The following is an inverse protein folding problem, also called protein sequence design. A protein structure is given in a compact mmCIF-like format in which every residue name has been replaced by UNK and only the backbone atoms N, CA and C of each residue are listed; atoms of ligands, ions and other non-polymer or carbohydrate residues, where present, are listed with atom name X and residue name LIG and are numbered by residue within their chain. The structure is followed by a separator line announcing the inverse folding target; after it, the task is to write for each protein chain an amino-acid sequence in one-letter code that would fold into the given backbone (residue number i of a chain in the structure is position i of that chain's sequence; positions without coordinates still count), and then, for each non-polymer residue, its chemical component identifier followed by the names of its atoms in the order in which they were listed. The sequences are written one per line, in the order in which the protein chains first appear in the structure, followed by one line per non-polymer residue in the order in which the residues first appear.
data_IF_722326312120
#
_entry.id   IF_722326312120
#
_cell.length_a   1.000
_cell.length_b   1.000
_cell.length_c   1.000
_cell.angle_alpha   90.00
_cell.angle_beta   90.00
_cell.angle_gamma   90.00
#
_symmetry.space_group_name_H-M   'P 1'
#
loop_
_entity.id
_entity.type
_entity.pdbx_description
1 polymer ?
#
# COMPACT_ATOMS: atom_id res chain seq x y z
N UNK A 1 -8.14 -17.71 -21.58
CA UNK A 1 -6.82 -18.08 -22.09
C UNK A 1 -5.64 -18.04 -21.25
N UNK A 2 -4.91 -18.62 -21.40
CA UNK A 2 -3.52 -19.38 -20.31
C UNK A 2 -2.50 -17.95 -20.20
N UNK A 3 -2.76 -17.17 -21.08
CA UNK A 3 -2.07 -15.80 -21.27
C UNK A 3 -2.13 -14.55 -20.55
N UNK A 4 -3.78 -14.23 -19.34
CA UNK A 4 -3.75 -13.50 -18.51
C UNK A 4 -3.37 -13.89 -17.29
N UNK A 5 -2.95 -14.76 -17.00
CA UNK A 5 -1.82 -15.37 -15.50
C UNK A 5 -0.30 -14.53 -15.53
N UNK A 6 -0.25 -15.07 -16.81
CA UNK A 6 1.13 -14.30 -16.59
C UNK A 6 1.75 -12.58 -16.28
N UNK A 7 0.24 -12.16 -16.43
CA UNK A 7 0.98 -10.49 -16.19
C UNK A 7 0.14 -10.36 -15.25
N UNK A 8 0.04 -10.77 -14.04
CA UNK A 8 -0.84 -10.34 -12.91
C UNK A 8 0.18 -9.70 -11.82
N UNK A 9 0.52 -8.69 -11.50
CA UNK A 9 1.57 -8.27 -10.71
C UNK A 9 1.19 -7.99 -9.19
N UNK A 10 -0.65 -8.34 -9.28
CA UNK A 10 -1.13 -8.22 -7.76
C UNK A 10 -1.55 -9.01 -7.36
N UNK A 11 -1.22 -10.32 -7.87
CA UNK A 11 -1.17 -11.32 -7.11
C UNK A 11 -2.29 -12.54 -7.23
N UNK A 12 -3.17 -12.06 -8.03
CA UNK A 12 -4.69 -12.50 -8.88
C UNK A 12 -5.94 -13.01 -7.06
N UNK A 13 -6.15 -12.34 -6.40
CA UNK A 13 -6.77 -11.80 -5.50
C UNK A 13 -7.48 -10.79 -5.11
N UNK A 14 -9.12 -10.58 -6.72
CA UNK A 14 -9.86 -9.62 -6.55
C UNK A 14 -9.48 -8.16 -6.27
N UNK A 15 -8.58 -7.95 -6.50
CA UNK A 15 -8.04 -6.59 -6.33
C UNK A 15 -9.04 -5.28 -6.65
N UNK A 16 -9.37 -5.73 -7.98
CA UNK A 16 -10.28 -4.62 -8.82
C UNK A 16 -11.82 -4.41 -8.04
N UNK A 17 -11.67 -5.28 -6.82
CA UNK A 17 -12.91 -5.11 -5.75
C UNK A 17 -12.95 -4.36 -4.83
N UNK A 18 -11.52 -4.31 -4.18
CA UNK A 18 -11.79 -3.44 -3.27
C UNK A 18 -10.92 -2.00 -3.64
N UNK A 19 -10.22 -1.76 -5.09
CA UNK A 19 -9.82 -1.20 -5.46
C UNK A 19 -11.22 0.29 -5.41
N UNK A 20 -12.06 -0.70 -6.71
CA UNK A 20 -13.56 0.25 -6.76
C UNK A 20 -14.50 0.64 -5.67
N UNK A 21 -14.39 0.08 -4.71
CA UNK A 21 -14.97 0.57 -3.52
C UNK A 21 -15.53 1.92 -3.25
N UNK A 22 -13.72 2.71 -2.90
CA UNK A 22 -13.78 4.67 -3.51
C UNK A 22 -15.09 4.85 -4.08
N UNK A 23 -15.13 4.61 -5.68
CA UNK A 23 -15.57 4.77 -6.39
C UNK A 23 -17.58 4.66 -6.20
N UNK A 24 -17.83 3.17 -5.83
CA UNK A 24 -18.82 3.36 -5.21
C UNK A 24 -19.53 4.18 -4.58
N UNK A 25 -18.73 4.41 -3.34
CA UNK A 25 -18.86 5.47 -2.62
C UNK A 25 -19.07 6.95 -3.18
N UNK A 26 -18.51 7.41 -4.10
CA UNK A 26 -18.59 8.73 -4.25
C UNK A 26 -19.54 9.13 -5.60
N UNK A 27 -20.30 7.81 -6.64
CA UNK A 27 -20.92 7.42 -6.42
C UNK A 27 -22.55 7.64 -5.71
N UNK A 28 -22.07 7.47 -4.45
CA UNK A 28 -23.14 7.53 -3.67
C UNK A 28 -24.46 6.50 -3.67
N UNK A 29 -24.02 5.30 -4.22
CA UNK A 29 -24.61 3.98 -4.17
C UNK A 29 -24.46 3.16 -3.23
N UNK A 30 -25.09 3.69 -1.81
CA UNK A 30 -24.80 3.23 -0.59
C UNK A 30 -25.58 1.43 -0.57
N UNK A 31 -26.11 1.10 -1.25
CA UNK A 31 -26.99 -0.31 -1.63
C UNK A 31 -25.84 -1.22 -1.82
N UNK A 32 -24.99 -0.65 -3.45
CA UNK A 32 -24.07 -1.52 -3.84
C UNK A 32 -22.91 -1.09 -2.90
N UNK A 33 -22.28 0.22 -2.40
CA UNK A 33 -21.39 0.00 -1.04
C UNK A 33 -21.24 -1.33 -0.10
N UNK A 34 -22.55 -1.24 0.18
CA UNK A 34 -22.96 -2.22 1.43
C UNK A 34 -22.52 -4.04 0.88
N UNK A 35 -23.49 -4.08 -0.02
CA UNK A 35 -23.03 -5.44 -0.76
C UNK A 35 -21.48 -5.46 -1.09
N UNK A 36 -20.52 -4.67 -1.43
CA UNK A 36 -19.72 -4.74 -2.08
C UNK A 36 -18.40 -4.98 -0.35
N UNK A 37 -18.81 -4.53 0.30
CA UNK A 37 -18.47 -5.20 1.64
C UNK A 37 -18.63 -6.27 2.19
N UNK A 38 -20.01 -6.96 1.77
CA UNK A 38 -20.49 -7.73 2.20
C UNK A 38 -19.66 -9.24 1.53
N UNK A 39 -19.42 -9.07 0.04
CA UNK A 39 -18.53 -9.48 -0.69
C UNK A 39 -17.18 -9.46 -0.69
N UNK A 40 -16.53 -8.93 -0.13
CA UNK A 40 -15.00 -8.39 0.39
C UNK A 40 -15.41 -9.67 1.45
N UNK A 41 -16.10 -9.10 2.44
CA UNK A 41 -15.96 -10.58 3.88
C UNK A 41 -16.27 -11.99 3.18
N UNK A 42 -16.88 -12.14 2.35
CA UNK A 42 -17.11 -13.83 2.03
C UNK A 42 -15.84 -13.92 1.25
N UNK A 43 -15.08 -13.24 0.06
CA UNK A 43 -13.97 -13.42 -0.39
C UNK A 43 -12.83 -13.78 0.62
N UNK A 44 -12.86 -13.06 1.53
CA UNK A 44 -11.45 -12.84 2.48
C UNK A 44 -11.79 -13.75 3.66
N UNK A 45 -12.31 -14.92 4.22
CA UNK A 45 -12.56 -15.33 5.18
C UNK A 45 -11.21 -15.58 5.83
N UNK A 46 -9.82 -15.65 5.65
CA UNK A 46 -9.15 -16.39 6.68
C UNK A 46 -8.29 -15.01 5.84
N UNK A 47 -8.55 -13.14 5.82
CA UNK A 47 -8.32 -12.39 5.59
C UNK A 47 -7.16 -12.46 4.48
N UNK A 48 -5.89 -11.64 4.01
CA UNK A 48 -4.98 -11.88 3.04
C UNK A 48 -3.85 -13.07 3.49
N UNK A 49 -4.24 -13.88 4.14
CA UNK A 49 -3.39 -15.34 4.17
C UNK A 49 -3.31 -16.29 2.69
N UNK A 50 -2.77 -15.58 1.82
CA UNK A 50 -2.84 -16.10 0.43
C UNK A 50 -1.59 -16.20 0.33
N UNK A 51 -0.89 -17.38 -0.29
CA UNK A 51 0.23 -18.04 -1.40
C UNK A 51 0.22 -17.31 -2.63
N UNK A 52 0.45 -16.07 -2.18
CA UNK A 52 0.94 -15.10 -3.29
C UNK A 52 1.77 -13.44 -3.48
N UNK A 53 2.73 -13.99 -4.50
CA UNK A 53 3.75 -13.23 -4.05
C UNK A 53 2.60 -11.61 -5.07
N UNK A 54 3.29 -9.97 -3.89
CA UNK A 54 2.65 -9.24 -4.88
C UNK A 54 3.87 -8.18 -4.91
N UNK A 55 3.51 -7.01 -5.47
CA UNK A 55 3.85 -5.92 -5.66
C UNK A 55 3.83 -5.10 -4.12
N UNK A 56 4.93 -4.62 -3.26
CA UNK A 56 4.43 -3.99 -2.24
C UNK A 56 3.77 -2.66 -2.21
N UNK A 57 4.59 -1.91 -2.99
CA UNK A 57 4.02 -0.47 -3.41
C UNK A 57 2.43 -0.35 -4.41
N UNK A 58 2.08 -1.54 -5.50
CA UNK A 58 0.68 -1.69 -5.81
C UNK A 58 -0.15 -1.82 -5.00
N UNK A 59 0.47 -2.79 -3.85
CA UNK A 59 -0.83 -3.18 -2.80
C UNK A 59 -0.92 -2.56 -2.25
N UNK A 60 0.10 -1.55 -1.49
CA UNK A 60 -0.20 -0.96 -0.37
C UNK A 60 -1.26 0.57 -1.09
N UNK A 61 -0.63 0.86 -2.25
CA UNK A 61 -2.02 2.43 -2.76
C UNK A 61 -3.21 1.48 -3.28
N UNK A 62 -3.51 0.10 -3.82
CA UNK A 62 -5.13 0.23 -4.24
C UNK A 62 -5.76 -0.73 -3.12
N UNK A 63 -5.00 -1.38 -2.43
CA UNK A 63 -5.61 -2.20 -1.16
C UNK A 63 -5.98 -1.80 0.07
N UNK A 64 -4.40 -1.32 0.78
CA UNK A 64 -4.42 -0.91 1.54
C UNK A 64 -5.37 0.98 1.59
N UNK A 65 -5.14 1.34 0.63
CA UNK A 65 -5.67 2.90 0.47
C UNK A 65 -7.22 2.36 0.14
N UNK A 66 -7.68 1.72 -0.73
CA UNK A 66 -9.04 1.32 -0.77
C UNK A 66 -10.06 1.13 0.35
N UNK A 67 -9.05 -0.20 1.17
CA UNK A 67 -9.81 -0.52 2.71
C UNK A 67 -10.00 0.93 3.07
N UNK A 68 -8.57 1.73 3.58
CA UNK A 68 -8.54 2.59 4.47
C UNK A 68 -9.39 3.55 4.08
N UNK A 69 -9.25 4.45 2.80
CA UNK A 69 -10.51 5.31 2.39
C UNK A 69 -12.59 4.66 2.26
N UNK A 70 -11.97 3.68 1.97
CA UNK A 70 -13.82 3.15 2.32
C UNK A 70 -14.28 3.15 3.67
N UNK A 71 -13.69 2.63 4.62
CA UNK A 71 -13.46 2.43 5.95
C UNK A 71 -13.59 3.68 6.48
N UNK A 72 -13.32 4.95 6.00
CA UNK A 72 -13.37 6.38 6.40
C UNK A 72 -14.91 6.46 5.97
N UNK A 73 -15.49 6.34 4.46
CA UNK A 73 -16.86 6.66 4.05
C UNK A 73 -17.09 6.24 4.72
N UNK A 74 -17.62 4.36 5.29
CA UNK A 74 -18.27 3.87 6.35
C UNK A 74 -18.67 4.61 7.37
N UNK A 75 -17.88 4.98 8.08
CA UNK A 75 -18.29 5.29 9.50
C UNK A 75 -18.04 7.19 9.51
N UNK A 76 -18.03 7.76 8.10
CA UNK A 76 -18.63 8.96 8.64
C UNK A 76 -19.96 9.21 8.70
N UNK A 77 -20.16 9.90 10.17
CA UNK A 77 -21.72 10.25 10.38
C UNK A 77 -22.58 11.40 9.20
N UNK A 78 -21.88 11.42 8.94
CA UNK A 78 -22.58 12.24 7.49
C UNK A 78 -22.93 12.30 6.61
N UNK A 79 -22.87 10.40 5.79
CA UNK A 79 -22.57 10.03 4.73
C UNK A 79 -23.86 9.28 5.35
N UNK A 80 -24.18 8.43 6.13
CA UNK A 80 -25.49 8.00 6.94
C UNK A 80 -25.45 6.97 6.00
N UNK A 81 -24.53 5.95 5.46
CA UNK A 81 -24.11 4.79 4.81
C UNK A 81 -24.94 3.64 5.86
N UNK A 82 -24.36 3.68 7.05
CA UNK A 82 -24.22 2.47 8.45
C UNK A 82 -24.99 3.48 9.13
N UNK A 83 -26.00 2.33 10.02
CA UNK A 83 -27.15 3.02 10.99
C UNK A 83 -26.53 2.57 12.15
N UNK A 84 -26.32 2.98 13.65
CA UNK A 84 -25.52 2.51 14.71
C UNK A 84 -24.69 1.52 14.84
N UNK A 85 -24.85 0.49 15.10
CA UNK A 85 -23.63 -0.58 14.74
C UNK A 85 -23.76 -1.75 13.73
N UNK A 86 -24.16 -1.19 12.60
CA UNK A 86 -24.40 -2.17 11.64
C UNK A 86 -22.91 -2.17 11.05
N UNK A 87 -21.88 -1.59 10.86
CA UNK A 87 -20.71 -1.61 10.49
C UNK A 87 -19.33 -1.88 11.40
N UNK A 88 -19.38 -3.16 11.86
CA UNK A 88 -18.83 -3.96 12.41
C UNK A 88 -17.25 -3.60 12.26
N UNK A 89 -16.05 -2.74 11.39
CA UNK A 89 -15.09 -2.82 11.01
C UNK A 89 -13.76 -3.14 10.35
N UNK A 90 -14.68 -3.81 9.57
CA UNK A 90 -14.69 -5.00 9.16
C UNK A 90 -12.81 -5.01 7.86
N UNK A 91 -13.21 -3.33 7.21
CA UNK A 91 -12.57 -2.70 6.37
C UNK A 91 -10.99 -2.65 7.12
N UNK A 92 -11.07 -2.06 8.27
CA UNK A 92 -9.53 -1.89 9.02
C UNK A 92 -9.47 -3.02 9.46
N UNK A 93 -9.67 -3.90 9.98
CA UNK A 93 -9.64 -5.00 10.16
C UNK A 93 -8.58 -5.80 9.11
N UNK A 94 -9.16 -5.99 7.86
CA UNK A 94 -8.41 -6.56 6.88
C UNK A 94 -7.29 -5.79 6.33
N UNK A 95 -7.19 -4.05 6.49
CA UNK A 95 -6.04 -2.98 6.23
C UNK A 95 -5.03 -3.18 7.49
N UNK A 96 -5.62 -3.67 8.55
CA UNK A 96 -4.37 -4.01 9.46
C UNK A 96 -3.97 -5.53 9.31
N UNK A 97 -4.50 -6.46 8.50
CA UNK A 97 -3.78 -7.68 8.59
C UNK A 97 -3.32 -7.39 6.78
N UNK A 98 -3.57 -6.61 5.95
CA UNK A 98 -2.39 -6.68 4.85
C UNK A 98 -1.08 -5.84 5.08
N UNK A 99 -1.42 -4.46 5.91
CA UNK A 99 -0.55 -4.12 6.23
C UNK A 99 0.57 -4.83 7.11
N UNK A 100 0.32 -5.19 7.80
CA UNK A 100 1.08 -6.58 8.27
C UNK A 100 2.01 -7.47 8.20
N UNK A 101 1.35 -7.89 7.03
CA UNK A 101 2.08 -8.84 5.77
C UNK A 101 2.68 -8.23 4.88
N UNK A 102 3.06 -6.89 4.53
CA UNK A 102 3.50 -6.17 3.90
C UNK A 102 4.89 -5.87 4.56
N UNK A 103 4.57 -5.06 5.90
CA UNK A 103 5.64 -4.82 6.62
C UNK A 103 7.01 -5.66 7.11
N UNK A 104 6.79 -6.96 6.88
CA UNK A 104 8.44 -7.47 6.70
C UNK A 104 9.26 -7.40 5.79
N UNK A 105 8.97 -6.39 4.17
CA UNK A 105 9.05 -6.02 3.21
C UNK A 105 10.26 -4.75 3.60
N UNK A 106 10.15 -3.88 4.89
CA UNK A 106 11.06 -3.11 5.27
C UNK A 106 12.35 -3.81 6.09
N UNK A 107 12.10 -4.94 6.42
CA UNK A 107 12.92 -5.81 7.04
C UNK A 107 14.42 -6.30 6.21
N UNK A 108 15.31 -4.93 5.78
CA UNK A 108 16.31 -5.17 4.92
C UNK A 108 17.01 -4.13 5.91
N UNK A 109 18.61 -4.07 5.36
CA UNK A 109 19.78 -3.70 5.84
C UNK A 109 19.67 -2.27 5.72
N UNK A 110 19.13 -1.62 5.12
CA UNK A 110 18.81 -0.12 4.88
C UNK A 110 17.48 0.22 5.43
N UNK A 111 16.91 -0.52 5.83
CA UNK A 111 15.03 -0.14 6.12
C UNK A 111 14.21 -0.12 4.80
N UNK A 112 14.69 0.06 3.33
CA UNK A 112 14.36 0.79 2.41
C UNK A 112 13.35 -1.22 1.98
N UNK A 113 11.93 -0.50 1.39
CA UNK A 113 11.39 -2.01 1.29
C UNK A 113 12.00 -2.77 0.07
N UNK A 114 11.74 -3.94 0.27
CA UNK A 114 12.03 -4.84 -0.88
C UNK A 114 10.61 -4.59 -2.05
N UNK A 115 10.66 -4.72 -3.03
CA UNK A 115 9.74 -4.91 -4.56
C UNK A 115 8.84 -5.60 -4.26
N UNK A 116 9.28 -6.82 -3.93
CA UNK A 116 7.77 -7.68 -3.71
C UNK A 116 7.85 -8.72 -2.44
N UNK A 117 6.78 -9.26 -1.94
CA UNK A 117 6.91 -9.96 -0.92
C UNK A 117 5.90 -11.00 -0.94
N UNK A 118 6.06 -12.26 -0.52
CA UNK A 118 4.52 -13.16 -0.36
C UNK A 118 3.65 -13.42 0.37
N UNK A 119 2.45 -12.85 0.77
CA UNK A 119 1.23 -12.44 1.74
C UNK A 119 1.94 -13.65 2.61
N UNK A 120 1.86 -14.68 2.68
CA UNK A 120 1.76 -15.93 3.17
C UNK A 120 3.05 -16.09 3.52
N UNK A 121 4.07 -16.15 3.03
CA UNK A 121 5.44 -17.14 2.96
C UNK A 121 6.66 -15.96 2.95
N UNK A 122 5.86 -14.67 3.04
CA UNK A 122 7.09 -13.63 3.31
C UNK A 122 8.16 -13.93 2.08
N UNK A 123 9.31 -13.84 2.53
CA UNK A 123 10.36 -14.04 1.74
C UNK A 123 10.63 -15.82 0.89
N UNK A 124 10.03 -16.32 1.41
CA UNK A 124 10.60 -17.57 0.65
C UNK A 124 10.33 -18.30 -0.11
N UNK A 125 9.12 -17.87 -0.68
CA UNK A 125 9.17 -17.77 -2.20
C UNK A 125 9.02 -16.66 -3.64
N UNK A 126 9.84 -15.53 -2.83
CA UNK A 126 10.04 -14.82 -3.72
C UNK A 126 11.82 -14.41 -4.01
N UNK A 127 12.00 -14.39 -5.51
CA UNK A 127 13.42 -14.57 -6.16
C UNK A 127 13.99 -13.67 -5.92
N UNK A 128 14.99 -13.93 -5.23
CA UNK A 128 16.03 -12.71 -4.94
C UNK A 128 15.83 -11.91 -5.76
N UNK A 129 16.23 -11.58 -7.49
CA UNK A 129 16.46 -11.07 -8.23
C UNK A 129 15.53 -10.04 -8.24
N UNK A 130 14.29 -10.48 -8.58
CA UNK A 130 13.41 -9.45 -8.18
C UNK A 130 12.73 -8.54 -7.32
N UNK A 131 14.61 -8.41 -6.50
CA UNK A 131 14.08 -7.62 -5.00
C UNK A 131 15.45 -6.65 -5.25
N UNK A 132 16.13 -7.29 -6.58
CA UNK A 132 17.35 -5.96 -6.42
C UNK A 132 17.24 -4.75 -6.39
N UNK A 133 16.02 -4.54 -7.13
CA UNK A 133 15.88 -2.73 -7.28
C UNK A 133 14.25 -2.54 -7.15
N UNK A 134 14.12 -1.44 -6.35
CA UNK A 134 12.95 -0.12 -6.10
C UNK A 134 13.07 0.86 -6.36
N UNK A 135 12.07 0.96 -6.86
CA UNK A 135 12.51 2.93 -7.57
C UNK A 135 11.58 3.57 -6.21
N UNK A 136 12.13 5.15 -6.35
CA UNK A 136 11.74 5.77 -4.98
C UNK A 136 10.11 6.62 -5.01
N UNK A 137 9.60 6.31 -6.14
CA UNK A 137 8.32 6.08 -5.59
C UNK A 137 7.36 4.98 -4.59
N UNK A 138 8.02 3.82 -5.44
CA UNK A 138 7.35 2.38 -4.28
C UNK A 138 8.09 2.23 -3.12
N UNK A 139 9.45 2.97 -3.02
CA UNK A 139 9.89 3.04 -1.44
C UNK A 139 9.75 4.32 -0.65
N UNK A 140 9.23 5.27 -0.91
CA UNK A 140 8.60 6.17 -0.52
C UNK A 140 7.03 6.59 0.19
N UNK A 141 6.36 6.24 -0.69
CA UNK A 141 4.88 6.67 -1.20
C UNK A 141 3.76 5.86 -0.47
N UNK A 142 4.15 4.56 -0.22
CA UNK A 142 3.90 3.84 1.35
C UNK A 142 3.41 4.51 2.64
N UNK A 143 4.01 5.61 2.78
CA UNK A 143 4.18 6.69 4.32
C UNK A 143 2.56 7.44 4.31
N UNK A 144 2.25 7.39 3.14
CA UNK A 144 0.92 7.72 3.53
C UNK A 144 0.06 7.08 3.80
N UNK A 145 -0.54 5.72 3.27
CA UNK A 145 -1.32 4.95 3.63
C UNK A 145 -1.51 4.33 5.18
N UNK A 146 0.41 4.09 5.34
CA UNK A 146 0.42 3.44 6.27
C UNK A 146 0.42 4.46 7.57
N UNK A 147 0.72 5.65 7.79
CA UNK A 147 0.47 6.82 8.69
C UNK A 147 -0.88 7.38 9.01
N UNK A 148 -1.81 7.35 8.15
CA UNK A 148 -3.41 6.55 8.00
C UNK A 148 -3.58 5.82 8.69
N UNK A 149 -3.44 4.59 8.53
CA UNK A 149 -3.31 2.85 9.56
C UNK A 149 -3.17 3.47 10.89
N UNK A 150 -1.84 3.74 10.98
CA UNK A 150 -1.33 3.95 12.88
C UNK A 150 -2.37 5.46 13.07
N UNK A 151 -2.38 6.24 12.65
CA UNK A 151 -3.57 7.10 13.32
C UNK A 151 -5.39 6.50 13.35
N UNK A 152 -5.65 5.23 12.51
CA UNK A 152 -6.97 5.12 12.44
C UNK A 152 -6.91 3.67 13.20
N UNK A 153 -5.83 3.03 13.65
CA UNK A 153 -5.55 1.69 14.73
C UNK A 153 -4.90 2.29 16.42
N UNK A 154 -4.55 3.64 16.15
CA UNK A 154 -3.41 4.14 17.74
C UNK A 154 -2.40 2.61 17.79
N UNK A 155 -1.47 2.15 16.18
CA UNK A 155 -0.75 1.32 17.03
C UNK A 155 0.48 2.35 15.68
N UNK A 156 1.82 3.15 16.18
CA UNK A 156 2.65 3.92 15.88
C UNK A 156 3.71 3.09 14.96
N UNK A 157 3.60 1.46 14.92
CA UNK A 157 4.27 0.84 14.02
C UNK A 157 4.61 1.63 12.62
N UNK A 158 3.23 1.36 11.97
CA UNK A 158 3.53 1.47 10.65
C UNK A 158 3.69 3.04 10.35
N UNK A 159 3.23 4.16 11.06
CA UNK A 159 3.85 5.25 10.19
C UNK A 159 5.46 5.66 10.56
N UNK A 160 6.06 4.72 12.26
CA UNK A 160 7.35 4.78 12.18
C UNK A 160 8.38 4.07 10.97
N UNK A 161 7.89 2.84 10.62
CA UNK A 161 8.67 2.23 9.20
C UNK A 161 8.60 2.72 8.64
N UNK A 162 7.45 3.22 7.48
CA UNK A 162 7.25 4.08 6.61
C UNK A 162 7.99 5.46 6.23
N UNK A 163 8.15 6.23 7.69
CA UNK A 163 8.15 7.28 8.09
C UNK A 163 10.03 7.45 7.99
N UNK A 164 10.75 6.05 8.32
CA UNK A 164 11.91 6.01 8.47
C UNK A 164 12.42 6.07 6.62
N UNK A 165 11.44 4.94 6.07
CA UNK A 165 11.86 4.79 4.29
C UNK A 165 11.90 5.68 3.88
N UNK A 166 11.07 7.23 4.02
CA UNK A 166 11.18 8.27 3.18
C UNK A 166 12.14 8.92 3.13
N UNK A 167 12.68 9.49 4.53
CA UNK A 167 13.40 10.21 5.45
C UNK A 167 14.74 9.49 4.56
N UNK A 168 14.94 8.22 4.93
CA UNK A 168 16.28 7.47 4.16
C UNK A 168 15.85 7.39 2.91
N UNK A 169 15.08 7.68 1.63
CA UNK A 169 15.26 7.56 0.62
C UNK A 169 15.57 9.23 0.17
N UNK A 170 15.25 10.40 1.00
CA UNK A 170 15.33 11.43 0.87
C UNK A 170 16.75 12.29 1.12
N UNK A 171 17.27 11.25 1.87
CA UNK A 171 19.31 11.02 2.34
C UNK A 171 19.63 11.21 1.22
N UNK A 172 19.27 10.26 0.17
CA UNK A 172 19.86 9.38 -1.33
C UNK A 172 20.04 10.01 -1.91
N UNK A 173 19.92 11.75 -1.81
CA UNK A 173 19.63 12.50 -3.01
C UNK A 173 20.76 13.06 -3.47
N UNK A 174 21.38 13.93 -4.77
CA UNK A 174 22.50 14.20 -5.05
C UNK A 174 22.57 15.67 -4.06
N UNK A 175 24.19 15.88 -4.41
CA UNK A 175 24.28 17.33 -3.85
C UNK A 175 23.86 18.44 -4.25
N UNK A 176 22.64 18.20 -5.58
CA UNK A 176 21.64 19.13 -6.21
C UNK A 176 20.73 19.02 -5.90
N UNK A 177 20.08 18.04 -4.89
CA UNK A 177 18.77 17.97 -4.26
C UNK A 177 17.78 16.85 -5.54
N UNK A 178 18.42 15.67 -6.13
CA UNK A 178 18.03 15.41 -7.44
C UNK A 178 18.22 14.03 -6.93
N UNK A 179 16.97 13.34 -6.81
CA UNK A 179 16.38 11.64 -6.45
C UNK A 179 16.88 10.81 -7.75
N UNK A 180 17.58 10.00 -7.83
CA UNK A 180 17.69 9.12 -8.89
C UNK A 180 16.69 8.30 -8.91
N UNK A 181 16.21 7.04 -10.30
CA UNK A 181 14.78 6.28 -10.37
C UNK A 181 14.52 5.76 -9.64
N UNK A 182 15.81 4.76 -8.84
CA UNK A 182 16.06 3.34 -8.15
C UNK A 182 17.19 3.20 -7.25
N UNK A 183 17.36 2.54 -6.65
CA UNK A 183 18.15 2.12 -5.66
C UNK A 183 18.13 0.57 -5.31
N UNK A 184 19.04 0.33 -4.97
CA UNK A 184 18.88 -1.24 -4.02
C UNK A 184 18.35 -1.16 -3.07
N UNK A 185 17.54 -2.27 -2.23
CA UNK A 185 16.63 -1.82 -1.25
C UNK A 185 17.95 -2.45 0.17
N UNK A 186 18.77 -3.41 -0.60
CA UNK A 186 19.50 -4.00 0.41
C UNK A 186 21.12 -2.83 0.90
N UNK A 187 21.43 -2.33 0.14
CA UNK A 187 22.73 -1.36 0.28
C UNK A 187 22.46 0.09 -0.22
N UNK A 188 21.32 0.37 -0.47
CA UNK A 188 21.09 1.88 -0.93
C UNK A 188 22.23 2.53 -2.22
N UNK A 189 22.73 1.51 -2.77
CA UNK A 189 23.29 1.87 -4.10
C UNK A 189 22.36 2.12 -5.17
N UNK A 190 22.85 3.72 -5.54
CA UNK A 190 21.75 3.76 -7.02
C UNK A 190 21.92 2.75 -8.14
N UNK A 191 20.93 2.33 -8.45
CA UNK A 191 20.81 1.42 -9.70
C UNK A 191 20.13 1.99 -10.84
N UNK A 192 19.86 2.98 -11.25
CA UNK A 192 19.40 3.94 -12.36
C UNK A 192 19.55 5.52 -11.65
N UNK A 193 20.75 6.15 -12.42
CA UNK A 193 20.48 7.52 -12.21
C UNK A 193 19.85 8.38 -12.77
N UNK A 194 19.30 8.02 -13.60
CA UNK A 194 18.30 8.92 -14.00
C UNK A 194 17.25 9.90 -13.09
N UNK A 195 16.93 10.99 -13.55
CA UNK A 195 15.66 11.80 -12.61
C UNK A 195 15.11 12.24 -13.33
N UNK A 196 13.70 12.78 -12.63
CA UNK A 196 13.07 13.43 -13.42
C UNK A 196 11.69 13.28 -12.25
N UNK A 197 10.24 13.85 -13.31
CA UNK A 197 8.70 13.91 -12.54
C UNK A 197 8.00 12.67 -12.79
N UNK A 198 8.34 12.29 -13.87
CA UNK A 198 7.42 11.23 -14.17
C UNK A 198 7.37 9.54 -13.36
N UNK A 199 7.16 8.38 -14.56
CA UNK A 199 7.36 7.27 -14.03
C UNK A 199 8.82 7.10 -12.92
N UNK A 200 8.07 6.53 -11.74
CA UNK A 200 9.14 5.49 -10.85
C UNK A 200 9.57 6.91 -10.05
N UNK A 201 9.52 8.18 -10.25
CA UNK A 201 9.62 8.89 -8.73
C UNK A 201 8.62 10.21 -9.09
N UNK A 202 7.60 10.01 -9.63
CA UNK A 202 6.23 10.75 -9.36
C UNK A 202 5.15 11.22 -8.10
N UNK A 203 5.17 9.95 -7.70
CA UNK A 203 4.37 9.98 -6.47
C UNK A 203 5.14 10.30 -5.39
N UNK A 204 6.31 10.09 -5.22
CA UNK A 204 7.30 10.70 -4.47
C UNK A 204 6.57 12.16 -4.04
N UNK A 205 7.12 12.84 -5.05
CA UNK A 205 7.10 14.32 -4.63
C UNK A 205 5.23 14.42 -4.74
N UNK A 206 4.10 13.92 -5.24
CA UNK A 206 2.82 14.06 -4.86
C UNK A 206 2.89 13.90 -3.21
N UNK A 207 3.26 12.50 -2.78
CA UNK A 207 2.90 12.05 -1.34
C UNK A 207 3.48 12.73 -0.54
N UNK A 208 4.19 13.21 -0.45
CA UNK A 208 5.47 14.20 -0.09
C UNK A 208 4.77 15.25 0.48
N UNK A 209 3.97 16.09 -0.70
CA UNK A 209 2.84 17.38 -0.49
C UNK A 209 1.48 16.99 0.42
N UNK A 210 1.21 15.83 -0.24
CA UNK A 210 -0.09 15.63 0.43
C UNK A 210 0.12 14.84 1.62
N UNK A 211 0.79 14.56 2.32
CA UNK A 211 1.49 14.40 3.66
C UNK A 211 1.60 15.22 4.62
N UNK A 212 2.28 16.10 4.08
CA UNK A 212 2.74 17.26 4.59
C UNK A 212 0.95 18.42 4.94
N UNK A 213 0.29 18.31 3.82
CA UNK A 213 -1.03 18.82 4.38
C UNK A 213 -1.94 18.06 5.21
N UNK A 214 -1.88 16.61 4.80
CA UNK A 214 -2.91 15.85 5.58
C UNK A 214 -1.97 15.34 7.12
N UNK A 215 -1.20 15.56 7.59
CA UNK A 215 -0.78 15.13 8.93
C UNK A 215 -0.11 15.93 9.59
N UNK A 216 0.41 17.31 8.98
CA UNK A 216 0.87 18.19 9.81
C UNK A 216 -0.09 18.98 11.08
#
# INVERSE_FOLDING_TARGET
SEDSITNDVLGNFSVTLIDSLTTIAILNDKSKFKSAIDLIEQTFPDKFDIDSTVQVFETTIRILGGLLSSHLYATDPSKKVFLGDEYDGILLDLARDIADRLLPAYLTSTGLPLARINLRHKFKTVKPESNLENNVAAMASPMFEFTMLSYLTNDEKYAAVTGYAINKTWSLRSDIDLLPMSFNPETAQCYSPFTGIGASIDSFYEYALKGAILFD
#
